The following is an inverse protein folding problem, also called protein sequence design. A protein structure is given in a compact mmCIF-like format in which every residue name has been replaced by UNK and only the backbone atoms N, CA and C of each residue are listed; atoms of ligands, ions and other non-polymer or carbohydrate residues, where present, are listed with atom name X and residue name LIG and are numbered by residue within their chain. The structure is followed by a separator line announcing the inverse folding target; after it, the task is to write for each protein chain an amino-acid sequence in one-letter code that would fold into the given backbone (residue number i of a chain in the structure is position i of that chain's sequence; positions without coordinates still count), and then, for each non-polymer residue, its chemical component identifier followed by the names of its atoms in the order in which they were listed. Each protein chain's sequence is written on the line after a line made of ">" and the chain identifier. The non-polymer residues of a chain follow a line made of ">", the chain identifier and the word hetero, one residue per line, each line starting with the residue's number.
data_IF_722759522927
#
_entry.id   IF_722759522927
#
_cell.length_a   1.000
_cell.length_b   1.000
_cell.length_c   1.000
_cell.angle_alpha   90.00
_cell.angle_beta   90.00
_cell.angle_gamma   90.00
#
_symmetry.space_group_name_H-M   'P 1'
#
loop_
_entity.id
_entity.type
_entity.pdbx_description
1 polymer ?
#
# COMPACT_ATOMS: atom_id res chain seq x y z
N UNK A 1 -13.99 -6.44 -1.79
CA UNK A 1 -14.39 -6.74 -0.92
C UNK A 1 -14.18 -5.75 0.49
N UNK A 2 -15.36 -5.09 1.34
CA UNK A 2 -15.20 -4.58 2.07
C UNK A 2 -13.85 -4.77 3.10
N UNK A 3 -12.97 -3.73 3.30
CA UNK A 3 -12.04 -3.87 4.47
C UNK A 3 -12.48 -3.79 5.84
N UNK A 4 -12.51 -5.05 6.53
CA UNK A 4 -13.62 -5.16 7.43
C UNK A 4 -12.90 -5.13 8.86
N UNK A 5 -12.79 -4.51 10.03
CA UNK A 5 -11.80 -4.62 11.04
C UNK A 5 -11.94 -5.82 11.96
N UNK A 6 -11.34 -6.11 12.87
CA UNK A 6 -11.34 -7.13 13.59
C UNK A 6 -12.69 -7.38 14.86
N UNK A 7 -13.25 -6.01 14.58
CA UNK A 7 -14.54 -5.37 15.34
C UNK A 7 -15.98 -5.13 14.65
N UNK A 8 -15.85 -5.94 13.35
CA UNK A 8 -16.95 -5.73 12.34
C UNK A 8 -16.83 -4.62 11.68
N UNK A 9 -16.43 -3.35 11.87
CA UNK A 9 -16.38 -2.42 11.42
C UNK A 9 -16.01 -2.14 9.99
N UNK A 10 -16.60 -1.83 9.05
CA UNK A 10 -16.37 -0.97 7.65
C UNK A 10 -15.46 0.02 7.34
N UNK A 11 -14.08 -0.35 7.28
CA UNK A 11 -13.35 0.79 6.75
C UNK A 11 -12.90 1.41 5.69
N UNK A 12 -12.90 2.56 5.07
CA UNK A 12 -12.56 2.71 3.71
C UNK A 12 -11.82 4.05 4.02
N UNK A 13 -10.32 3.74 3.36
CA UNK A 13 -9.08 5.18 3.50
C UNK A 13 -9.27 5.37 2.08
N UNK A 14 -9.35 6.75 1.78
CA UNK A 14 -9.38 7.43 0.57
C UNK A 14 -7.80 7.50 0.24
N UNK A 15 -7.77 6.52 -0.96
CA UNK A 15 -6.51 6.31 -1.72
C UNK A 15 -6.67 6.50 -3.24
N UNK A 16 -7.13 6.90 -3.80
CA UNK A 16 -7.63 7.38 -5.45
C UNK A 16 -6.70 7.64 -5.81
N UNK A 17 -6.09 8.78 -5.37
CA UNK A 17 -4.31 9.72 -6.07
C UNK A 17 -3.66 8.33 -5.97
N UNK A 18 -3.02 7.52 -5.22
CA UNK A 18 -2.40 6.73 -4.98
C UNK A 18 -2.58 5.64 -5.67
N UNK A 19 -3.77 5.31 -6.14
CA UNK A 19 -4.04 4.34 -6.94
C UNK A 19 -3.88 4.72 -8.68
N UNK A 20 -4.22 6.11 -8.71
CA UNK A 20 -3.92 6.68 -10.19
C UNK A 20 -2.30 6.50 -10.81
N UNK A 21 -1.78 7.74 -9.63
CA UNK A 21 -0.38 6.86 -9.83
C UNK A 21 0.11 5.47 -9.89
N UNK A 22 -0.30 4.95 -9.35
CA UNK A 22 0.57 3.38 -9.20
C UNK A 22 0.16 2.58 -10.70
N UNK A 23 -1.31 3.40 -11.02
CA UNK A 23 -1.73 2.17 -12.56
C UNK A 23 -1.21 3.32 -13.59
N UNK A 24 -0.59 4.24 -14.05
CA UNK A 24 0.77 4.68 -14.92
C UNK A 24 1.96 3.74 -14.61
N UNK A 25 2.48 3.93 -13.27
CA UNK A 25 3.98 3.54 -13.11
C UNK A 25 3.77 1.74 -13.45
N UNK A 26 2.37 1.02 -13.32
CA UNK A 26 2.44 -0.69 -13.78
C UNK A 26 2.22 0.08 -15.55
N UNK A 27 1.62 0.73 -15.69
CA UNK A 27 1.75 1.00 -17.70
C UNK A 27 3.21 1.25 -17.81
N UNK A 28 3.83 1.82 -17.46
CA UNK A 28 5.55 2.30 -17.45
C UNK A 28 6.31 1.08 -17.38
N UNK A 29 6.41 0.57 -15.72
CA UNK A 29 7.30 -0.34 -15.64
C UNK A 29 7.03 -1.87 -15.64
N UNK A 30 6.08 -2.58 -15.57
CA UNK A 30 5.21 -3.50 -15.69
C UNK A 30 4.66 -3.95 -14.29
N UNK A 31 3.49 -4.49 -14.01
CA UNK A 31 3.15 -4.61 -12.91
C UNK A 31 3.82 -5.78 -11.88
N UNK A 32 4.29 -6.58 -12.66
CA UNK A 32 5.23 -7.56 -12.07
C UNK A 32 6.50 -6.92 -11.29
N UNK A 33 6.52 -5.47 -11.48
CA UNK A 33 7.47 -4.99 -10.58
C UNK A 33 7.39 -5.17 -9.54
N UNK A 34 8.37 -5.11 -8.01
CA UNK A 34 8.48 -5.23 -6.66
C UNK A 34 9.02 -4.01 -6.05
N UNK A 35 8.21 -3.35 -5.54
CA UNK A 35 7.65 -2.05 -4.79
C UNK A 35 7.85 -2.10 -3.19
N UNK A 36 8.38 -1.11 -2.53
CA UNK A 36 8.46 -1.41 -1.10
C UNK A 36 7.51 -0.63 -0.78
N UNK A 37 6.49 -1.39 0.12
CA UNK A 37 5.16 -0.49 0.69
C UNK A 37 5.34 0.15 2.00
N UNK A 38 4.64 0.81 2.29
CA UNK A 38 4.47 1.63 3.71
C UNK A 38 3.18 1.19 4.42
N UNK A 39 3.06 0.18 5.03
CA UNK A 39 2.27 -0.33 5.78
C UNK A 39 2.07 0.43 6.95
N UNK A 40 0.63 0.74 7.79
CA UNK A 40 0.63 1.33 8.84
C UNK A 40 -0.46 -0.27 9.45
N UNK A 41 -0.01 -0.39 10.85
CA UNK A 41 -0.97 -1.01 11.23
C UNK A 41 -2.36 -0.23 12.60
N UNK A 42 -3.33 -0.16 12.08
CA UNK A 42 -4.69 0.08 12.89
C UNK A 42 -5.68 -0.64 13.30
N UNK A 43 -5.91 -0.74 14.99
CA UNK A 43 -6.89 -1.95 15.03
C UNK A 43 -7.11 -3.27 14.29
N UNK A 44 -5.76 -3.98 14.37
CA UNK A 44 -5.67 -4.92 13.78
C UNK A 44 -6.33 -4.87 12.06
N UNK A 45 -6.04 -3.98 11.56
CA UNK A 45 -6.20 -4.33 9.73
C UNK A 45 -4.73 -2.79 9.30
N UNK A 46 -4.41 -3.20 8.32
CA UNK A 46 -3.16 -3.01 8.09
C UNK A 46 -3.48 -2.26 6.40
N UNK A 47 -3.20 -0.66 6.82
CA UNK A 47 -3.55 0.31 6.01
C UNK A 47 -2.06 0.14 4.92
N UNK A 48 -2.48 0.11 3.61
CA UNK A 48 -1.23 0.61 2.26
C UNK A 48 -1.15 2.33 2.34
N UNK A 49 -0.47 3.15 2.60
CA UNK A 49 -0.11 4.26 2.84
C UNK A 49 0.77 5.00 1.82
N UNK A 50 1.67 4.28 1.06
CA UNK A 50 2.72 4.58 0.15
C UNK A 50 3.58 3.57 -0.20
N UNK A 51 4.14 3.67 -1.22
CA UNK A 51 5.03 2.66 -2.05
C UNK A 51 6.46 3.49 -2.49
N UNK A 52 7.14 3.16 -3.28
CA UNK A 52 8.54 3.39 -3.48
C UNK A 52 9.05 2.36 -4.35
N UNK A 53 9.96 2.61 -5.87
CA UNK A 53 10.75 1.71 -5.83
C UNK A 53 11.74 0.95 -4.86
N UNK A 54 12.44 0.05 -5.72
CA UNK A 54 13.47 -0.41 -4.30
C UNK A 54 14.94 -0.05 -5.12
N UNK A 55 15.62 0.73 -4.47
CA UNK A 55 17.09 0.87 -5.05
C UNK A 55 17.90 0.39 -3.94
N UNK A 56 19.22 -0.23 -4.43
CA UNK A 56 20.09 -1.03 -3.44
C UNK A 56 21.19 0.18 -3.20
N UNK A 57 21.38 1.55 -3.74
CA UNK A 57 21.98 2.56 -3.53
C UNK A 57 21.52 3.42 -2.79
N UNK A 58 20.27 3.67 -2.48
CA UNK A 58 19.32 4.22 -1.27
C UNK A 58 18.14 3.76 -0.56
N UNK A 59 18.65 2.19 0.25
CA UNK A 59 17.37 1.38 0.66
C UNK A 59 16.79 2.23 1.81
N UNK A 60 15.80 1.72 1.91
CA UNK A 60 14.73 1.97 3.16
C UNK A 60 14.99 1.66 4.29
N UNK A 61 14.92 3.04 5.37
CA UNK A 61 15.83 2.60 6.62
C UNK A 61 14.80 2.81 7.45
N UNK A 62 14.81 1.97 8.47
CA UNK A 62 13.68 1.91 9.99
C UNK A 62 13.70 3.50 10.75
N UNK A 63 14.78 4.70 10.01
CA UNK A 63 14.56 5.82 10.49
C UNK A 63 13.59 6.46 9.83
N UNK A 64 12.92 6.12 8.47
CA UNK A 64 12.24 6.56 7.41
C UNK A 64 10.77 6.01 8.27
N UNK A 65 10.31 5.12 8.80
CA UNK A 65 9.31 4.85 9.62
C UNK A 65 8.85 5.61 10.61
N UNK A 66 7.70 5.82 10.85
CA UNK A 66 6.81 6.43 12.40
C UNK A 66 6.53 4.79 13.18
N UNK A 67 6.20 5.31 14.46
CA UNK A 67 5.27 4.19 15.17
C UNK A 67 4.49 3.45 14.65
N UNK A 68 4.63 2.14 14.45
CA UNK A 68 3.27 1.33 13.88
C UNK A 68 3.68 1.21 12.79
N UNK A 69 4.19 2.16 11.67
CA UNK A 69 4.51 1.89 9.86
C UNK A 69 5.83 0.31 10.30
N UNK A 70 5.55 -0.13 8.75
CA UNK A 70 6.54 -1.55 8.60
C UNK A 70 6.73 -1.35 7.04
N UNK A 71 7.75 -2.11 6.42
CA UNK A 71 7.96 -2.06 4.92
C UNK A 71 7.22 -3.77 4.53
N UNK A 72 6.56 -3.84 3.43
CA UNK A 72 6.54 -4.88 2.77
C UNK A 72 6.54 -4.91 1.26
N UNK A 73 7.35 -5.72 0.88
CA UNK A 73 7.54 -5.85 -0.72
C UNK A 73 6.84 -6.77 -1.76
N UNK A 74 5.91 -6.15 -2.36
CA UNK A 74 5.43 -7.05 -3.12
C UNK A 74 4.81 -6.18 -4.43
N UNK A 75 4.23 -7.06 -5.67
CA UNK A 75 4.47 -6.62 -7.04
C UNK A 75 3.61 -5.29 -7.03
N UNK A 76 3.29 -4.26 -7.92
CA UNK A 76 2.57 -3.51 -8.15
C UNK A 76 1.59 -3.59 -8.82
N UNK A 77 1.14 -4.85 -9.28
CA UNK A 77 -0.44 -5.08 -9.53
C UNK A 77 -0.74 -5.67 -8.36
N UNK A 78 0.08 -6.46 -7.23
CA UNK A 78 -0.78 -7.30 -6.08
C UNK A 78 -1.16 -5.59 -5.36
N UNK A 79 -0.52 -4.72 -5.14
CA UNK A 79 -0.56 -3.29 -4.53
C UNK A 79 -1.92 -3.14 -5.27
N UNK A 80 -1.93 -2.71 -6.00
CA UNK A 80 -3.19 -2.43 -6.88
C UNK A 80 -4.24 -2.42 -6.43
N UNK A 81 -4.24 -4.23 -6.44
CA UNK A 81 -5.29 -4.50 -6.17
C UNK A 81 -5.99 -4.38 -4.55
N UNK A 82 -5.09 -4.82 -3.62
CA UNK A 82 -5.46 -4.22 -1.61
C UNK A 82 -5.40 -2.49 -2.10
N UNK A 83 -4.97 -1.84 -2.65
CA UNK A 83 -5.86 -0.61 -2.59
C UNK A 83 -6.88 0.09 -3.03
N UNK A 84 -6.68 -1.17 -4.18
CA UNK A 84 -8.64 -0.58 -4.79
C UNK A 84 -9.77 -1.54 -3.45
N UNK A 85 -8.96 -2.43 -3.03
CA UNK A 85 -9.88 -3.19 -2.00
C UNK A 85 -10.02 -2.28 -0.49
N UNK A 86 -8.85 -1.42 -0.41
CA UNK A 86 -8.87 -0.60 0.73
C UNK A 86 -9.71 0.69 0.46
N UNK A 87 -9.89 1.12 -1.13
CA UNK A 87 -10.07 2.65 -1.40
C UNK A 87 -11.70 1.84 -1.68
N UNK A 88 -12.58 0.84 -1.74
CA UNK A 88 -14.29 0.52 -1.96
C UNK A 88 -14.74 1.03 -0.57
N UNK A 89 -15.56 1.90 -0.92
CA UNK A 89 -17.06 2.69 -0.20
C UNK A 89 -17.82 1.74 -0.04
N UNK A 90 -18.51 1.99 0.72
CA UNK A 90 -19.42 0.85 1.50
C UNK A 90 -20.85 1.38 2.00
#
# INVERSE_FOLDING_TARGET
>A
MAFVNPQGIKISYECSELIEELKQDIEEFGGDTIVAVWCKENDGLIFYTNYDFIDEEEPITEKELQNEEFIKQMTMTTLLILLEEQNEII
#
